data_IF_406172540108
#
_entry.id   IF_406172540108
#
_cell.length_a   1.000
_cell.length_b   1.000
_cell.length_c   1.000
_cell.angle_alpha   90.00
_cell.angle_beta   90.00
_cell.angle_gamma   90.00
#
_symmetry.space_group_name_H-M   'P 1'
#
loop_
_entity.id
_entity.type
_entity.pdbx_description
1 polymer ?
#
# COMPACT_ATOMS: atom_id res chain seq x y z
N UNK A 1 5.03 -3.30 -32.06
CA UNK A 1 4.99 -1.83 -31.58
C UNK A 1 4.84 -2.54 -29.63
N UNK A 2 5.04 -2.57 -28.62
CA UNK A 2 4.67 -2.51 -27.06
C UNK A 2 3.13 -1.82 -26.91
N UNK A 3 2.52 -2.61 -26.30
CA UNK A 3 1.23 -2.08 -25.32
C UNK A 3 1.23 -1.34 -23.82
N UNK A 4 1.12 0.01 -23.64
CA UNK A 4 1.13 0.63 -22.39
C UNK A 4 0.27 0.19 -21.26
N UNK A 5 0.39 -0.34 -20.56
CA UNK A 5 -0.67 -1.05 -19.71
C UNK A 5 -0.62 0.04 -18.07
N UNK A 6 -1.32 1.09 -18.27
CA UNK A 6 -1.58 1.88 -16.89
C UNK A 6 -2.44 0.97 -15.65
N UNK A 7 -1.43 0.89 -14.53
CA UNK A 7 -2.04 0.44 -13.29
C UNK A 7 -3.07 1.49 -12.61
N UNK A 8 -3.78 1.96 -12.35
CA UNK A 8 -4.35 2.86 -12.04
C UNK A 8 -5.04 2.89 -10.49
N UNK A 9 -4.47 1.96 -10.16
CA UNK A 9 -4.91 1.42 -8.92
C UNK A 9 -5.10 2.82 -7.76
N UNK A 10 -4.42 3.64 -7.84
CA UNK A 10 -4.46 4.69 -6.66
C UNK A 10 -4.09 6.56 -8.05
N UNK A 11 -4.56 6.37 -9.12
CA UNK A 11 -5.43 7.29 -9.76
C UNK A 11 -5.14 8.66 -8.73
N UNK A 12 -6.17 8.73 -8.46
CA UNK A 12 -6.63 10.15 -7.68
C UNK A 12 -5.41 10.60 -6.63
N UNK A 13 -4.94 9.74 -6.52
CA UNK A 13 -4.05 9.95 -5.23
C UNK A 13 -2.41 11.04 -6.35
N UNK A 14 -2.09 10.25 -7.67
CA UNK A 14 -1.38 10.06 -8.23
C UNK A 14 -1.62 11.86 -9.13
N UNK A 15 -3.17 11.99 -9.33
CA UNK A 15 -3.21 13.20 -10.03
C UNK A 15 -3.87 14.68 -9.09
N UNK A 16 -3.47 14.13 -7.45
CA UNK A 16 -3.17 15.43 -6.62
C UNK A 16 -2.15 15.31 -6.80
N UNK A 17 -0.96 14.27 -6.59
CA UNK A 17 1.00 14.88 -6.74
C UNK A 17 0.71 15.94 -7.83
N UNK A 18 0.62 15.24 -8.97
CA UNK A 18 0.52 15.92 -10.60
C UNK A 18 0.13 17.44 -10.14
N UNK A 19 -0.74 17.79 -10.08
CA UNK A 19 -1.86 18.82 -9.41
C UNK A 19 -0.88 20.15 -8.92
N UNK A 20 -0.17 19.38 -7.61
CA UNK A 20 0.83 20.14 -6.80
C UNK A 20 2.44 20.21 -6.74
N UNK A 21 2.68 19.65 -7.77
CA UNK A 21 4.07 18.95 -7.98
C UNK A 21 4.72 19.46 -9.19
N UNK A 22 3.66 19.60 -10.43
CA UNK A 22 3.94 19.31 -11.92
C UNK A 22 3.54 20.66 -12.61
N UNK A 23 4.30 21.06 -13.27
CA UNK A 23 4.08 22.98 -13.74
C UNK A 23 2.97 22.67 -15.23
N UNK A 24 1.87 23.47 -15.28
CA UNK A 24 1.06 23.26 -16.34
C UNK A 24 0.01 23.10 -15.78
N UNK A 25 -0.04 22.08 -14.47
CA UNK A 25 -1.33 21.19 -13.96
C UNK A 25 -2.56 22.35 -12.83
N UNK A 26 -1.91 23.01 -12.70
CA UNK A 26 -2.73 24.03 -11.58
C UNK A 26 -3.97 24.28 -11.78
N UNK A 27 -4.24 24.55 -13.20
CA UNK A 27 -5.89 25.00 -13.23
C UNK A 27 -6.29 23.73 -13.80
N UNK A 28 -6.15 22.81 -13.89
CA UNK A 28 -7.14 21.17 -14.30
C UNK A 28 -7.65 21.13 -12.98
N UNK A 29 -8.59 20.11 -13.24
CA UNK A 29 -9.21 19.45 -11.56
C UNK A 29 -8.62 18.03 -11.98
N UNK A 30 -8.92 17.06 -10.63
CA UNK A 30 -8.04 15.94 -10.48
C UNK A 30 -8.61 14.81 -11.53
N UNK A 31 -9.74 15.08 -12.30
CA UNK A 31 -10.36 14.32 -13.23
C UNK A 31 -10.23 14.48 -14.23
N UNK A 32 -9.75 15.51 -14.53
CA UNK A 32 -9.32 16.20 -16.31
C UNK A 32 -7.66 15.59 -15.84
N UNK A 33 -6.86 15.39 -14.79
CA UNK A 33 -5.24 15.33 -14.37
C UNK A 33 -5.84 13.45 -15.08
N UNK A 34 -6.35 12.55 -13.96
CA UNK A 34 -6.80 11.01 -14.66
C UNK A 34 -7.09 10.87 -15.77
N UNK A 35 -7.76 11.58 -16.52
CA UNK A 35 -8.45 11.50 -18.10
C UNK A 35 -7.27 11.50 -19.40
N UNK A 36 -6.05 12.22 -18.82
CA UNK A 36 -4.84 12.52 -19.78
C UNK A 36 -4.22 11.63 -19.41
N UNK A 37 -3.80 11.34 -17.84
CA UNK A 37 -2.65 9.68 -17.85
C UNK A 37 -3.38 9.03 -18.65
N UNK A 38 -5.05 8.68 -18.22
CA UNK A 38 -5.63 7.58 -19.56
C UNK A 38 -5.51 7.50 -20.64
N UNK A 39 -5.46 8.39 -21.62
CA UNK A 39 -5.51 8.71 -23.15
C UNK A 39 -4.30 8.29 -23.30
N UNK A 40 -3.32 8.14 -22.81
CA UNK A 40 -1.78 7.97 -23.13
C UNK A 40 -1.33 6.62 -23.18
N UNK A 41 -2.22 5.32 -22.47
CA UNK A 41 -2.39 4.27 -22.45
C UNK A 41 -3.29 3.92 -23.49
N UNK A 42 -2.52 2.11 -23.43
CA UNK A 42 -3.55 1.69 -24.49
C UNK A 42 -4.48 0.63 -23.65
N UNK A 43 -4.15 0.41 -22.34
CA UNK A 43 -5.22 0.06 -21.77
C UNK A 43 -5.06 0.27 -20.29
N UNK A 44 -5.70 0.31 -19.11
CA UNK A 44 -5.62 0.44 -17.99
C UNK A 44 -6.34 -0.76 -16.82
N UNK A 45 -5.92 -1.04 -16.14
CA UNK A 45 -6.27 -1.88 -14.87
C UNK A 45 -6.00 -1.10 -13.34
N UNK A 46 -7.43 -1.23 -13.05
CA UNK A 46 -7.20 -1.32 -11.40
C UNK A 46 -8.13 -2.41 -10.50
N UNK A 47 -7.47 -2.39 -9.01
CA UNK A 47 -8.10 -2.92 -8.18
C UNK A 47 -8.89 -1.65 -7.50
N UNK A 48 -10.22 -1.67 -7.64
CA UNK A 48 -11.37 -1.14 -7.14
C UNK A 48 -11.70 -1.04 -5.51
N UNK A 49 -10.86 -1.59 -4.83
CA UNK A 49 -10.90 -1.54 -3.52
C UNK A 49 -10.00 -0.53 -3.05
N UNK A 50 -9.14 0.33 -4.07
CA UNK A 50 -8.62 1.15 -3.96
C UNK A 50 -9.27 2.43 -4.17
N UNK A 51 -9.00 3.31 -5.03
CA UNK A 51 -9.68 4.93 -5.60
C UNK A 51 -11.15 4.06 -6.49
N UNK A 52 -11.44 3.44 -6.65
CA UNK A 52 -12.93 2.84 -6.75
C UNK A 52 -13.81 2.66 -5.83
N UNK A 53 -13.72 3.11 -3.91
CA UNK A 53 -13.70 3.21 -3.17
C UNK A 53 -14.84 1.91 -2.83
N UNK A 54 -14.38 0.84 -2.81
CA UNK A 54 -15.47 -0.13 -2.80
C UNK A 54 -14.76 -1.24 -1.87
N UNK A 55 -15.03 -2.02 -1.69
CA UNK A 55 -14.52 -3.39 -0.60
C UNK A 55 -14.54 -4.42 -1.61
N UNK A 56 -14.33 -4.50 -3.01
CA UNK A 56 -14.36 -5.59 -3.60
C UNK A 56 -13.77 -5.22 -5.44
N UNK A 57 -13.51 -6.18 -6.10
CA UNK A 57 -13.73 -5.55 -7.58
C UNK A 57 -12.47 -4.73 -8.26
N UNK A 58 -12.64 -5.41 -9.58
CA UNK A 58 -11.50 -4.79 -10.44
C UNK A 58 -12.06 -4.45 -12.08
N UNK A 59 -11.36 -2.99 -12.20
CA UNK A 59 -11.82 -2.95 -14.06
C UNK A 59 -10.32 -2.72 -14.75
N UNK A 60 -10.64 -3.49 -15.92
CA UNK A 60 -9.96 -3.30 -16.49
C UNK A 60 -10.58 -2.43 -18.19
N UNK A 61 -9.80 -1.80 -18.61
CA UNK A 61 -10.06 -0.71 -20.21
C UNK A 61 -9.23 -1.00 -20.74
N UNK A 62 -9.69 -1.12 -22.28
CA UNK A 62 -9.03 -1.74 -23.17
C UNK A 62 -9.37 -1.23 -24.58
N UNK A 63 -8.28 -0.32 -25.49
CA UNK A 63 -8.58 0.66 -26.75
C UNK A 63 -8.34 -0.51 -27.98
N UNK A 64 -7.60 -1.75 -28.22
CA UNK A 64 -7.82 -3.14 -28.31
C UNK A 64 -8.61 -3.60 -28.61
N UNK A 65 -9.73 -3.75 -30.04
CA UNK A 65 -11.10 -4.71 -29.61
C UNK A 65 -10.94 -6.29 -29.71
N UNK A 66 -9.81 -6.46 -30.21
CA UNK A 66 -9.85 -7.98 -30.63
C UNK A 66 -9.25 -8.62 -29.05
N UNK A 67 -8.39 -7.77 -28.39
CA UNK A 67 -7.74 -8.07 -27.06
C UNK A 67 -8.98 -7.66 -26.20
N UNK A 68 -9.75 -7.32 -26.01
CA UNK A 68 -10.99 -7.13 -25.18
C UNK A 68 -12.43 -7.87 -25.26
N UNK A 69 -12.49 -8.66 -26.60
CA UNK A 69 -13.21 -10.06 -26.93
C UNK A 69 -12.26 -10.79 -26.07
N UNK A 70 -10.85 -10.82 -26.68
CA UNK A 70 -10.30 -12.36 -25.92
C UNK A 70 -10.40 -12.02 -23.74
N UNK A 71 -10.10 -11.21 -23.46
CA UNK A 71 -10.35 -10.68 -21.86
C UNK A 71 -11.96 -11.24 -21.59
N UNK A 72 -12.82 -10.46 -22.39
CA UNK A 72 -14.28 -10.99 -21.71
C UNK A 72 -14.38 -12.35 -22.06
N UNK A 73 -13.65 -12.93 -22.56
CA UNK A 73 -14.14 -14.77 -23.05
C UNK A 73 -13.37 -15.45 -21.55
N UNK A 74 -12.38 -15.03 -21.54
CA UNK A 74 -11.61 -15.16 -20.15
C UNK A 74 -12.35 -14.95 -19.22
N UNK A 75 -12.68 -13.70 -18.65
CA UNK A 75 -13.31 -13.14 -17.78
C UNK A 75 -15.14 -14.00 -17.44
N UNK A 76 -15.96 -14.40 -18.61
CA UNK A 76 -16.84 -15.63 -18.26
C UNK A 76 -16.67 -16.91 -17.96
N UNK A 77 -15.27 -17.54 -17.98
CA UNK A 77 -14.79 -18.74 -17.81
C UNK A 77 -14.53 -18.70 -16.29
N UNK A 78 -13.96 -17.62 -15.68
CA UNK A 78 -13.26 -17.58 -14.47
C UNK A 78 -14.28 -16.56 -13.43
N UNK A 79 -14.33 -15.87 -13.57
CA UNK A 79 -15.09 -14.90 -12.36
C UNK A 79 -16.78 -14.60 -12.94
N UNK A 80 -17.36 -14.36 -14.03
CA UNK A 80 -18.84 -14.45 -14.12
C UNK A 80 -18.98 -13.56 -15.57
N UNK A 81 -20.09 -13.26 -16.25
CA UNK A 81 -20.72 -12.84 -17.39
C UNK A 81 -20.16 -11.76 -17.45
N UNK A 82 -19.84 -11.23 -18.52
CA UNK A 82 -19.58 -9.53 -19.12
C UNK A 82 -20.28 -8.70 -18.42
N UNK A 83 -22.01 -8.59 -18.48
CA UNK A 83 -22.52 -7.97 -17.96
C UNK A 83 -22.29 -7.12 -15.85
N UNK A 84 -21.56 -8.56 -15.37
CA UNK A 84 -21.14 -8.25 -14.47
C UNK A 84 -20.41 -8.81 -13.75
N UNK A 85 -19.20 -9.40 -14.21
CA UNK A 85 -17.91 -9.70 -13.73
C UNK A 85 -17.81 -10.55 -12.67
N UNK A 86 -18.73 -11.51 -12.32
CA UNK A 86 -18.42 -11.95 -10.86
C UNK A 86 -19.13 -10.86 -9.82
N UNK A 87 -19.41 -9.75 -9.91
CA UNK A 87 -19.66 -8.88 -8.77
C UNK A 87 -21.40 -8.59 -8.96
N UNK A 88 -21.98 -8.68 -7.28
CA UNK A 88 -23.21 -8.16 -7.21
C UNK A 88 -23.34 -6.54 -7.63
N UNK A 89 -24.62 -6.32 -8.31
CA UNK A 89 -25.09 -5.14 -7.94
C UNK A 89 -25.26 -3.67 -7.81
N UNK A 90 -24.87 -4.18 -6.32
CA UNK A 90 -25.03 -3.13 -5.17
C UNK A 90 -23.24 -2.45 -5.50
N UNK A 91 -22.39 -3.85 -5.29
CA UNK A 91 -21.13 -3.71 -6.11
C UNK A 91 -20.51 -2.36 -6.63
N UNK A 92 -21.33 -2.86 -8.08
CA UNK A 92 -21.28 -2.21 -9.15
C UNK A 92 -21.58 -0.66 -9.17
N UNK A 93 -23.29 -0.09 -8.44
CA UNK A 93 -23.18 0.89 -8.38
C UNK A 93 -22.65 1.20 -7.60
N UNK A 94 -22.17 0.67 -6.48
CA UNK A 94 -20.60 1.34 -5.29
C UNK A 94 -19.69 2.07 -6.17
N UNK A 95 -19.04 0.99 -7.03
CA UNK A 95 -18.24 1.42 -7.41
C UNK A 95 -18.36 2.72 -8.56
N UNK A 96 -19.74 2.50 -9.14
CA UNK A 96 -19.58 3.99 -10.07
C UNK A 96 -19.60 5.46 -9.49
N UNK A 97 -20.27 5.51 -7.80
CA UNK A 97 -20.15 6.37 -7.16
C UNK A 97 -18.94 6.51 -6.84
N UNK A 98 -18.45 5.69 -6.07
CA UNK A 98 -17.16 5.79 -5.48
C UNK A 98 -15.68 6.22 -6.35
N UNK A 99 -16.06 5.39 -7.92
CA UNK A 99 -14.76 6.90 -8.71
C UNK A 99 -15.36 8.11 -9.48
N UNK A 100 -16.66 8.54 -9.13
CA UNK A 100 -16.79 10.17 -8.74
C UNK A 100 -15.90 10.82 -7.86
N UNK A 101 -16.75 10.42 -6.73
CA UNK A 101 -16.28 10.68 -5.21
C UNK A 101 -14.62 10.77 -5.32
N UNK A 102 -14.05 9.76 -5.76
CA UNK A 102 -12.80 9.69 -5.43
C UNK A 102 -11.84 11.25 -5.92
N UNK A 103 -12.29 11.75 -6.58
CA UNK A 103 -11.98 13.12 -7.48
C UNK A 103 -12.26 14.46 -6.46
N UNK A 104 -12.90 14.27 -5.22
CA UNK A 104 -13.39 15.05 -4.68
C UNK A 104 -12.37 15.96 -3.95
N UNK A 105 -11.99 16.94 -4.07
CA UNK A 105 -10.84 17.46 -3.67
C UNK A 105 -10.71 17.97 -2.41
N UNK A 106 -11.60 18.08 -1.67
CA UNK A 106 -11.73 18.05 0.13
C UNK A 106 -11.58 16.59 0.54
N UNK A 107 -11.67 15.79 0.07
CA UNK A 107 -11.51 14.10 0.49
C UNK A 107 -9.96 13.84 -0.16
N UNK A 108 -9.51 14.22 -1.25
CA UNK A 108 -8.03 14.30 -1.90
C UNK A 108 -7.11 15.09 -0.25
N UNK A 109 -7.68 16.17 -0.56
CA UNK A 109 -6.67 17.17 0.38
C UNK A 109 -6.40 16.28 1.81
N UNK A 110 -7.54 15.55 2.57
CA UNK A 110 -7.83 15.51 3.75
C UNK A 110 -7.41 14.39 3.47
N UNK A 111 -7.48 13.35 2.58
CA UNK A 111 -6.45 11.99 2.79
C UNK A 111 -5.15 12.01 2.64
N UNK A 112 -4.78 13.09 1.88
CA UNK A 112 -2.83 13.10 1.51
C UNK A 112 -2.32 14.02 2.71
N UNK A 113 -2.82 15.04 3.12
CA UNK A 113 -2.44 15.27 4.27
C UNK A 113 -2.69 14.93 5.96
N UNK A 114 -3.45 13.62 5.79
CA UNK A 114 -3.63 13.17 7.16
C UNK A 114 -2.28 12.21 6.81
N UNK A 115 -2.11 11.14 5.97
CA UNK A 115 -0.59 10.69 5.67
C UNK A 115 0.82 11.53 5.62
N UNK A 116 0.76 12.44 5.21
CA UNK A 116 2.18 13.32 5.39
C UNK A 116 2.23 13.70 6.74
N UNK A 117 0.92 14.23 7.40
CA UNK A 117 1.01 14.53 8.82
C UNK A 117 1.69 13.67 9.66
N UNK A 118 1.29 12.07 9.42
CA UNK A 118 1.70 10.75 10.14
C UNK A 118 3.22 10.78 9.78
N UNK A 119 3.73 10.99 8.92
CA UNK A 119 5.06 10.75 8.18
C UNK A 119 6.25 11.79 8.69
N UNK A 120 5.34 12.89 8.48
CA UNK A 120 6.04 14.47 9.39
C UNK A 120 6.63 14.22 10.64
N UNK A 121 5.70 14.17 11.18
CA UNK A 121 5.63 13.24 13.21
C UNK A 121 6.45 12.77 13.53
N UNK A 122 6.03 11.14 12.98
CA UNK A 122 7.46 10.50 12.69
C UNK A 122 8.69 10.95 12.33
N UNK A 123 8.62 11.61 11.27
CA UNK A 123 10.49 12.14 11.05
C UNK A 123 10.85 12.48 11.91
N UNK A 124 10.03 13.39 12.51
CA UNK A 124 10.23 14.68 13.73
C UNK A 124 10.78 13.93 14.99
N UNK A 125 10.43 13.02 15.17
CA UNK A 125 10.46 11.91 16.55
C UNK A 125 11.91 11.54 16.49
N UNK A 126 12.48 11.32 15.06
CA UNK A 126 13.57 10.86 14.85
C UNK A 126 13.56 9.08 14.36
N UNK A 127 11.89 8.71 13.47
CA UNK A 127 11.76 7.76 13.09
C UNK A 127 12.36 7.78 12.09
N UNK A 128 13.02 6.40 11.50
CA UNK A 128 13.57 6.89 9.66
C UNK A 128 12.14 6.67 8.84
N UNK A 129 12.40 7.13 7.92
CA UNK A 129 10.95 6.67 6.80
C UNK A 129 11.28 7.46 5.57
N UNK A 130 10.58 6.45 5.09
CA UNK A 130 10.66 6.71 3.46
C UNK A 130 10.66 8.01 2.87
N UNK A 131 10.91 8.77 2.23
CA UNK A 131 11.04 9.82 1.72
C UNK A 131 11.23 10.72 0.49
N UNK A 132 10.17 11.13 -0.30
CA UNK A 132 8.91 11.66 0.39
C UNK A 132 7.69 11.00 0.91
N UNK A 133 6.76 11.42 1.42
CA UNK A 133 5.73 10.70 2.21
C UNK A 133 4.63 10.21 0.79
N UNK A 134 4.31 9.38 0.77
CA UNK A 134 3.42 9.09 -0.39
C UNK A 134 2.14 9.19 -0.05
N UNK A 135 0.95 8.88 -0.66
CA UNK A 135 -0.77 9.23 -0.78
C UNK A 135 -1.45 8.22 0.60
N UNK A 136 -0.81 6.80 0.33
CA UNK A 136 -1.85 5.72 1.00
C UNK A 136 -1.12 4.94 2.21
N UNK A 137 0.41 5.53 2.64
CA UNK A 137 0.88 4.40 3.50
C UNK A 137 2.34 5.22 4.09
N UNK A 138 2.61 5.14 5.25
CA UNK A 138 3.71 5.56 5.60
C UNK A 138 4.83 4.18 5.92
N UNK A 139 6.14 4.16 5.13
CA UNK A 139 7.22 3.23 5.43
C UNK A 139 8.18 3.68 6.38
N UNK A 140 8.47 2.87 7.46
CA UNK A 140 9.40 3.02 8.30
C UNK A 140 10.57 2.68 8.13
N UNK A 141 11.92 2.52 7.95
CA UNK A 141 12.90 1.69 7.58
C UNK A 141 13.35 1.27 8.92
N UNK A 142 13.21 -0.06 9.08
CA UNK A 142 13.15 -0.94 10.53
C UNK A 142 14.25 -1.39 10.67
N UNK A 143 15.41 -1.26 9.98
CA UNK A 143 16.69 -1.39 9.82
C UNK A 143 17.39 -0.37 10.40
N UNK A 144 17.03 1.04 9.98
CA UNK A 144 17.58 1.92 10.75
C UNK A 144 16.64 2.56 12.35
N UNK A 145 15.83 1.96 12.82
CA UNK A 145 14.94 1.75 13.80
C UNK A 145 15.57 0.76 14.51
N UNK A 146 15.90 -0.21 14.41
CA UNK A 146 16.70 -0.77 15.10
C UNK A 146 17.68 -1.74 14.65
N UNK A 147 18.86 -0.57 14.86
CA UNK A 147 20.11 -1.23 14.32
C UNK A 147 20.92 -1.87 15.28
N UNK A 148 20.70 -2.26 16.51
CA UNK A 148 21.47 -3.73 17.23
C UNK A 148 20.73 -5.16 16.72
N UNK A 149 19.06 -5.11 16.14
CA UNK A 149 19.26 -6.59 15.46
C UNK A 149 19.38 -6.89 14.16
N UNK A 150 20.42 -7.85 14.10
CA UNK A 150 20.93 -8.64 12.57
C UNK A 150 20.00 -8.64 11.46
N UNK A 151 20.19 -8.79 10.41
CA UNK A 151 18.82 -8.63 9.35
C UNK A 151 18.26 -9.96 9.52
N UNK A 152 18.71 -11.27 10.04
CA UNK A 152 18.69 -12.62 10.41
C UNK A 152 17.55 -12.76 11.64
N UNK A 153 17.73 -11.60 12.31
CA UNK A 153 16.70 -11.69 13.28
C UNK A 153 15.31 -10.86 12.92
N UNK A 154 14.91 -10.53 11.39
CA UNK A 154 13.89 -10.13 10.72
C UNK A 154 13.33 -8.22 11.79
N UNK A 155 14.43 -7.56 11.45
CA UNK A 155 13.84 -6.57 12.29
C UNK A 155 12.57 -5.41 12.04
N UNK A 156 12.20 -5.86 11.19
CA UNK A 156 10.98 -5.44 10.08
C UNK A 156 9.87 -6.37 10.76
N UNK A 157 10.09 -7.17 10.78
CA UNK A 157 8.69 -8.23 11.53
C UNK A 157 8.13 -7.79 12.87
N UNK A 158 9.95 -7.66 13.76
CA UNK A 158 9.95 -7.42 15.28
C UNK A 158 9.33 -5.81 15.43
N UNK A 159 9.50 -4.68 14.44
CA UNK A 159 8.42 -3.90 14.65
C UNK A 159 6.89 -4.01 14.14
N UNK A 160 6.64 -5.02 13.48
CA UNK A 160 5.22 -5.35 13.51
C UNK A 160 4.69 -6.03 14.47
N UNK A 161 5.25 -6.83 15.31
CA UNK A 161 4.65 -7.24 16.42
C UNK A 161 4.59 -6.73 17.53
N UNK A 162 5.70 -5.23 17.48
CA UNK A 162 6.23 -4.08 18.71
C UNK A 162 4.71 -3.31 18.87
N UNK A 163 4.09 -2.88 17.75
CA UNK A 163 3.35 -2.42 17.21
C UNK A 163 1.57 -2.93 17.40
N UNK A 164 2.02 -3.81 16.97
CA UNK A 164 0.86 -4.74 17.50
C UNK A 164 0.33 -5.13 18.93
N UNK A 165 1.32 -5.10 20.02
CA UNK A 165 1.70 -5.35 21.38
C UNK A 165 1.09 -4.21 22.49
N UNK A 166 2.21 -2.93 21.42
CA UNK A 166 1.86 -1.94 21.61
C UNK A 166 0.76 -1.23 21.70
N UNK A 167 0.06 -1.02 20.68
CA UNK A 167 -1.22 -0.35 20.59
C UNK A 167 -2.28 -1.00 19.60
N UNK A 168 -2.02 -2.15 19.42
CA UNK A 168 -3.34 -3.42 18.70
C UNK A 168 -2.80 -2.67 16.91
N UNK A 169 -1.66 -1.79 16.66
CA UNK A 169 -1.61 -1.58 15.21
C UNK A 169 -1.04 -2.51 14.39
N UNK A 170 -1.98 -2.79 13.27
CA UNK A 170 -1.67 -3.82 12.36
C UNK A 170 -0.85 -3.01 10.94
N UNK A 171 0.30 -3.50 10.85
CA UNK A 171 0.80 -3.32 9.61
C UNK A 171 1.79 -4.19 8.83
N UNK A 172 2.20 -4.09 7.78
CA UNK A 172 2.61 -5.40 7.22
C UNK A 172 4.38 -4.96 6.81
N UNK A 173 5.18 -5.71 7.56
CA UNK A 173 6.40 -6.16 6.85
C UNK A 173 6.60 -6.39 5.53
N UNK A 174 8.01 -5.57 4.76
CA UNK A 174 8.27 -5.23 3.12
C UNK A 174 9.83 -5.53 3.09
N UNK A 175 10.15 -6.51 4.10
CA UNK A 175 11.31 -6.68 4.08
C UNK A 175 12.06 -8.21 3.95
N UNK A 176 12.66 -8.52 4.61
CA UNK A 176 13.13 -9.77 4.48
C UNK A 176 12.18 -11.25 5.10
N UNK A 177 11.34 -11.05 5.58
CA UNK A 177 10.46 -12.09 5.96
C UNK A 177 9.51 -12.53 4.34
N UNK A 178 9.71 -11.22 3.66
CA UNK A 178 8.05 -11.25 2.70
C UNK A 178 9.20 -11.53 1.17
N UNK A 179 10.75 -11.24 1.13
CA UNK A 179 10.92 -10.94 0.09
C UNK A 179 12.57 -11.64 0.02
N UNK A 180 13.39 -11.86 1.26
CA UNK A 180 14.09 -12.18 1.50
C UNK A 180 14.56 -14.24 1.18
N UNK A 181 15.49 -14.26 0.21
CA UNK A 181 15.86 -15.81 -0.23
C UNK A 181 16.83 -16.41 0.65
N UNK A 182 17.23 -18.07 0.53
CA UNK A 182 18.18 -18.39 1.02
C UNK A 182 19.36 -18.86 -0.02
N UNK A 183 20.24 -18.77 0.10
CA UNK A 183 21.72 -19.25 -0.83
C UNK A 183 21.41 -20.63 -0.20
N UNK A 184 22.65 -21.66 -1.66
CA UNK A 184 22.92 -23.43 -1.34
C UNK A 184 23.08 -23.49 0.07
N UNK A 185 23.95 -22.57 0.51
CA UNK A 185 24.27 -23.12 2.26
C UNK A 185 23.17 -23.04 3.46
N UNK A 186 21.72 -22.33 2.75
CA UNK A 186 20.84 -22.31 3.73
C UNK A 186 21.05 -20.56 4.67
N UNK A 187 21.62 -19.64 3.80
CA UNK A 187 21.90 -18.88 4.80
C UNK A 187 21.13 -17.51 4.22
N UNK A 188 20.53 -16.85 5.00
CA UNK A 188 20.47 -16.08 4.79
C UNK A 188 20.47 -15.08 3.49
N UNK A 189 19.67 -14.41 2.67
CA UNK A 189 20.19 -13.51 1.54
C UNK A 189 19.36 -12.69 2.17
N UNK A 190 19.28 -11.26 2.48
CA UNK A 190 18.46 -10.41 3.17
C UNK A 190 17.60 -9.59 2.03
N UNK A 191 16.61 -9.05 2.28
CA UNK A 191 15.29 -7.89 1.16
C UNK A 191 16.71 -7.08 1.09
N UNK A 192 16.65 -6.03 0.32
CA UNK A 192 17.36 -5.02 -0.27
C UNK A 192 16.85 -3.87 0.67
N UNK A 193 15.85 -3.71 1.38
CA UNK A 193 15.24 -2.82 2.30
C UNK A 193 14.26 -3.58 2.97
N UNK A 194 14.51 -3.63 4.69
CA UNK A 194 14.11 -3.60 5.92
C UNK A 194 12.58 -2.41 6.12
N UNK A 195 11.12 -2.82 5.60
CA UNK A 195 10.60 -1.83 5.61
C UNK A 195 9.25 -2.29 6.52
N UNK A 196 8.56 -1.45 7.07
CA UNK A 196 6.99 -1.52 7.43
C UNK A 196 6.26 -0.81 6.67
N UNK A 197 5.31 -1.05 6.07
CA UNK A 197 4.19 -0.33 5.98
C UNK A 197 3.20 0.05 6.85
N UNK A 198 2.67 1.36 6.98
CA UNK A 198 1.96 1.79 7.99
C UNK A 198 0.76 1.73 7.06
N UNK A 199 -0.31 1.38 6.82
CA UNK A 199 -1.49 1.39 5.24
C UNK A 199 -2.15 2.78 6.19
N UNK A 200 -2.97 3.77 5.43
CA UNK A 200 -3.79 4.34 5.94
C UNK A 200 -5.29 3.82 4.78
N UNK A 201 -6.23 2.87 5.00
CA UNK A 201 -7.18 2.73 4.38
C UNK A 201 -8.01 4.70 4.48
N UNK A 202 -9.29 4.26 3.28
CA UNK A 202 -9.84 5.24 2.99
C UNK A 202 -10.84 5.64 3.62
N UNK A 203 -11.45 7.32 4.69
CA UNK A 203 -12.43 6.93 5.16
C UNK A 203 -12.80 6.14 6.23
N UNK A 204 -11.53 5.71 7.44
CA UNK A 204 -11.99 4.67 7.96
C UNK A 204 -11.23 5.84 9.17
N UNK A 205 -9.81 6.32 9.44
CA UNK A 205 -9.29 6.80 10.35
C UNK A 205 -9.86 8.56 10.36
N UNK A 206 -10.05 8.76 11.71
CA UNK A 206 -10.07 10.38 11.95
C UNK A 206 -8.27 10.80 12.71
N UNK A 207 -7.96 12.15 12.70
CA UNK A 207 -7.00 12.41 13.63
C UNK A 207 -6.30 11.58 14.66
N UNK A 208 -7.62 11.90 15.41
CA UNK A 208 -6.46 10.95 16.97
C UNK A 208 -6.49 9.88 16.91
N UNK A 209 -7.41 8.84 15.82
CA UNK A 209 -5.89 7.37 15.07
C UNK A 209 -4.87 8.01 14.81
N UNK A 210 -4.75 8.88 14.40
CA UNK A 210 -3.36 8.87 13.97
C UNK A 210 -2.62 9.33 14.96
N UNK A 211 -2.96 10.43 15.42
CA UNK A 211 -2.30 10.66 16.93
C UNK A 211 -1.59 9.25 17.97
N UNK A 212 -3.06 8.78 18.15
CA UNK A 212 -2.33 7.61 19.05
C UNK A 212 -1.49 6.75 18.24
N UNK A 213 -1.15 6.51 16.97
CA UNK A 213 0.16 5.60 16.27
C UNK A 213 1.06 6.60 16.81
N UNK A 214 1.14 7.80 16.68
CA UNK A 214 2.29 8.64 17.14
C UNK A 214 2.52 8.17 18.82
N UNK A 215 2.18 8.40 19.35
CA UNK A 215 1.85 8.17 20.86
C UNK A 215 2.63 6.40 21.29
N UNK A 216 2.21 5.60 20.85
CA UNK A 216 2.33 4.28 20.13
C UNK A 216 4.49 4.39 20.13
N UNK A 217 4.03 4.82 18.82
CA UNK A 217 5.96 5.02 18.49
C UNK A 217 6.61 5.87 20.25
N UNK A 218 6.13 6.63 20.24
CA UNK A 218 7.02 7.47 21.46
C UNK A 218 7.22 6.10 22.41
N UNK A 219 6.01 5.37 23.04
CA UNK A 219 6.96 3.71 23.90
C UNK A 219 7.69 3.12 23.10
N UNK A 220 7.59 2.98 21.56
CA UNK A 220 9.01 2.36 20.74
C UNK A 220 10.17 2.39 20.95
N UNK A 221 10.36 3.97 20.69
CA UNK A 221 11.56 4.66 20.78
C UNK A 221 12.65 4.55 22.40
N UNK A 222 11.68 4.12 23.41
CA UNK A 222 11.95 4.36 24.62
C UNK A 222 12.65 2.66 24.70
N UNK A 223 12.34 2.11 23.82
CA UNK A 223 12.82 0.71 23.92
C UNK A 223 13.97 -0.09 22.53
N UNK A 224 14.20 1.14 21.95
CA UNK A 224 14.49 0.56 20.41
C UNK A 224 16.03 -0.34 20.94
N UNK A 225 17.00 0.09 21.94
CA UNK A 225 18.42 -0.34 22.26
C UNK A 225 18.69 -1.43 23.06
N UNK A 226 16.90 -1.65 23.52
CA UNK A 226 17.00 -3.28 24.57
C UNK A 226 15.72 -4.34 23.59
N UNK A 227 15.76 -3.78 22.44
CA UNK A 227 15.02 -5.22 21.66
C UNK A 227 16.02 -6.50 21.34
N UNK A 228 15.79 -7.27 20.92
CA UNK A 228 15.77 -8.31 20.90
C UNK A 228 15.18 -8.62 19.62
N UNK A 229 15.59 -9.70 18.14
CA UNK A 229 14.97 -9.92 17.32
C UNK A 229 14.13 -11.28 17.16
N UNK A 230 13.64 -11.23 16.22
CA UNK A 230 13.11 -12.97 15.81
C UNK A 230 13.67 -13.92 14.89
N UNK A 231 13.48 -15.41 15.87
CA UNK A 231 13.74 -16.58 15.33
C UNK A 231 12.16 -17.10 14.55
N UNK A 232 12.68 -17.77 12.87
CA UNK A 232 11.18 -18.42 12.73
C UNK A 232 11.29 -19.88 12.87
N UNK A 233 10.51 -20.41 13.90
CA UNK A 233 9.85 -21.83 14.18
C UNK A 233 9.34 -22.49 13.50
N UNK A 234 8.81 -22.19 12.27
CA UNK A 234 8.10 -22.52 11.19
C UNK A 234 7.96 -21.06 9.67
N UNK A 235 8.05 -22.24 8.78
CA UNK A 235 8.35 -21.50 7.73
C UNK A 235 7.63 -22.56 6.46
N UNK A 236 6.51 -21.85 6.01
CA UNK A 236 5.68 -22.54 4.70
C UNK A 236 6.47 -22.59 3.70
N UNK A 237 6.25 -23.63 2.63
CA UNK A 237 6.78 -23.60 1.68
C UNK A 237 6.97 -22.63 0.47
N UNK A 238 5.80 -21.49 0.40
CA UNK A 238 5.16 -20.78 -0.33
C UNK A 238 4.75 -19.78 0.71
N UNK A 239 4.98 -18.13 0.06
CA UNK A 239 4.50 -17.22 0.85
C UNK A 239 4.30 -17.04 2.36
N UNK A 240 5.84 -16.85 2.69
CA UNK A 240 6.68 -17.25 4.41
C UNK A 240 5.65 -15.75 5.09
N UNK A 241 5.50 -14.74 4.60
CA UNK A 241 4.97 -13.53 5.10
C UNK A 241 3.68 -13.88 5.84
N UNK A 242 2.68 -14.67 5.23
CA UNK A 242 1.03 -15.35 5.41
C UNK A 242 0.72 -16.09 6.65
N UNK A 243 1.72 -16.95 6.72
CA UNK A 243 2.09 -18.18 8.03
C UNK A 243 2.88 -18.40 8.93
N UNK A 244 4.47 -17.75 8.73
CA UNK A 244 5.41 -18.12 9.27
C UNK A 244 4.70 -17.78 10.82
N UNK A 245 6.16 -18.66 11.56
CA UNK A 245 5.87 -18.32 13.12
C UNK A 245 7.02 -18.08 13.70
N UNK A 246 6.77 -17.39 14.24
CA UNK A 246 8.26 -16.63 15.21
C UNK A 246 8.59 -16.69 16.70
N UNK A 247 9.15 -16.75 17.41
CA UNK A 247 9.12 -16.73 18.61
C UNK A 247 10.73 -15.51 18.97
N UNK A 248 10.38 -14.75 20.07
CA UNK A 248 11.29 -13.93 20.16
C UNK A 248 12.55 -14.17 21.06
N UNK A 249 13.85 -13.97 20.66
CA UNK A 249 15.33 -14.16 21.36
C UNK A 249 15.26 -13.65 22.25
#
# INVERSE_FOLDING_TARGET
QLMLVIDGCRIAENSYFIKHREPGFENKTYKEIAQEMFSMGDAFIMSAKKDGMVNMGGLLTLKDEELSRKCINLLIISEGFATYGGLSGRDMEAMAVGLEEVFDADYLHYRIRSTAYLGKKLKAMGVPVVWPIGGHAVYIDARGLYPNIPLEQYPGQKLVCDLYIKGGIRCVEVGSVMFGKYDSNGALIPAQNELVRLAIPRRVYTQSHIDFVLEVFEDILEMTNQNKGLEITYEPPFLRHFTARFKQL
#
